data_IF_903888410942
#
_entry.id   IF_903888410942
#
_cell.length_a   1.000
_cell.length_b   1.000
_cell.length_c   1.000
_cell.angle_alpha   90.00
_cell.angle_beta   90.00
_cell.angle_gamma   90.00
#
_symmetry.space_group_name_H-M   'P 1'
#
loop_
_entity.id
_entity.type
_entity.pdbx_description
1 polymer ?
#
# COMPACT_ATOMS: atom_id res chain seq x y z
N UNK A 1 -21.33 -19.81 5.50
CA UNK A 1 -23.01 -18.91 5.41
C UNK A 1 -22.52 -18.18 4.27
N UNK A 2 -22.79 -18.27 3.06
CA UNK A 2 -22.72 -17.52 2.37
C UNK A 2 -24.07 -16.42 2.47
N UNK A 3 -23.72 -15.27 2.60
CA UNK A 3 -24.37 -13.85 2.52
C UNK A 3 -25.31 -14.06 1.18
N UNK A 4 -26.31 -14.51 1.35
CA UNK A 4 -27.29 -14.19 0.05
C UNK A 4 -27.99 -13.13 -0.38
N UNK A 5 -27.43 -12.38 0.60
CA UNK A 5 -28.10 -10.49 0.49
C UNK A 5 -27.48 -9.54 0.16
N UNK A 6 -26.21 -9.93 -0.26
CA UNK A 6 -25.06 -8.95 -0.84
C UNK A 6 -25.69 -8.32 -2.04
N UNK A 7 -25.08 -7.20 -2.51
CA UNK A 7 -25.65 -6.60 -4.08
C UNK A 7 -24.67 -6.87 -4.45
N UNK A 8 -24.83 -7.50 -5.52
CA UNK A 8 -24.55 -8.29 -7.17
C UNK A 8 -22.93 -7.47 -7.33
N UNK A 9 -22.83 -6.27 -7.45
CA UNK A 9 -21.83 -5.46 -7.39
C UNK A 9 -20.43 -5.84 -6.15
N UNK A 10 -20.72 -6.06 -5.29
CA UNK A 10 -20.28 -6.36 -3.97
C UNK A 10 -19.69 -7.40 -4.54
N UNK A 11 -20.31 -8.38 -5.32
CA UNK A 11 -19.60 -10.38 -5.56
C UNK A 11 -18.72 -9.90 -6.17
N UNK A 12 -19.39 -8.98 -7.61
CA UNK A 12 -18.01 -8.85 -8.48
C UNK A 12 -16.86 -7.96 -8.15
N UNK A 13 -17.38 -7.09 -7.42
CA UNK A 13 -15.77 -6.52 -7.21
C UNK A 13 -14.80 -7.39 -5.82
N UNK A 14 -15.42 -8.00 -5.41
CA UNK A 14 -14.96 -9.05 -3.98
C UNK A 14 -14.33 -10.08 -5.32
N UNK A 15 -14.73 -10.41 -6.20
CA UNK A 15 -14.44 -11.09 -7.30
C UNK A 15 -12.66 -10.80 -8.31
N UNK A 16 -13.23 -9.99 -8.70
CA UNK A 16 -12.28 -9.13 -9.57
C UNK A 16 -11.06 -8.54 -8.59
N UNK A 17 -11.39 -8.26 -7.17
CA UNK A 17 -10.40 -8.08 -6.17
C UNK A 17 -9.42 -9.13 -5.28
N UNK A 18 -10.06 -10.24 -6.05
CA UNK A 18 -9.02 -11.65 -5.57
C UNK A 18 -8.40 -11.92 -6.82
N UNK A 19 -8.99 -11.95 -8.20
CA UNK A 19 -8.65 -12.36 -9.22
C UNK A 19 -7.34 -11.39 -9.63
N UNK A 20 -7.52 -9.83 -8.77
CA UNK A 20 -6.02 -9.05 -8.98
C UNK A 20 -5.06 -9.46 -8.37
N UNK A 21 -5.29 -10.03 -7.06
CA UNK A 21 -4.41 -10.55 -6.08
C UNK A 21 -4.04 -11.69 -6.45
N UNK A 22 -4.66 -12.49 -6.95
CA UNK A 22 -3.89 -13.73 -7.38
C UNK A 22 -3.30 -13.53 -8.78
N UNK A 23 -3.01 -12.13 -9.26
CA UNK A 23 -2.57 -12.08 -10.84
C UNK A 23 -2.80 -12.91 -11.83
N UNK A 24 -4.49 -12.79 -12.06
CA UNK A 24 -5.08 -13.14 -12.87
C UNK A 24 -4.89 -12.36 -13.95
N UNK A 25 -4.35 -11.20 -14.04
CA UNK A 25 -4.36 -9.67 -15.14
C UNK A 25 -3.22 -9.43 -14.88
N UNK A 26 -2.10 -9.62 -15.79
CA UNK A 26 -0.69 -9.26 -16.12
C UNK A 26 -0.85 -7.47 -15.70
N UNK A 27 0.34 -7.35 -15.21
CA UNK A 27 0.68 -5.66 -15.24
C UNK A 27 0.66 -5.54 -16.79
N UNK A 28 -0.27 -4.54 -17.57
CA UNK A 28 -0.60 -4.24 -18.78
C UNK A 28 -1.42 -4.82 -19.38
N UNK A 29 -2.30 -5.99 -19.09
CA UNK A 29 -2.86 -6.42 -19.46
C UNK A 29 -5.04 -5.77 -18.99
N UNK A 30 -5.61 -5.39 -19.64
CA UNK A 30 -6.68 -5.21 -19.14
C UNK A 30 -7.67 -6.31 -18.71
N UNK A 31 -8.26 -5.57 -17.65
CA UNK A 31 -9.77 -6.12 -16.84
C UNK A 31 -10.89 -6.70 -17.85
N UNK A 32 -11.90 -7.35 -17.67
CA UNK A 32 -13.05 -7.66 -18.67
C UNK A 32 -13.77 -6.05 -18.71
N UNK A 33 -13.91 -6.16 -20.09
CA UNK A 33 -14.83 -4.43 -20.09
C UNK A 33 -16.41 -4.72 -19.02
N UNK A 34 -16.81 -3.88 -18.77
CA UNK A 34 -18.52 -3.87 -18.46
C UNK A 34 -19.10 -4.66 -19.16
N UNK A 35 -19.60 -4.27 -20.32
CA UNK A 35 -19.65 -5.33 -21.35
C UNK A 35 -19.56 -6.56 -20.82
N UNK A 36 -18.56 -7.04 -21.25
CA UNK A 36 -18.23 -8.60 -20.33
C UNK A 36 -18.51 -8.80 -18.95
N UNK A 37 -18.67 -8.09 -18.21
CA UNK A 37 -19.36 -8.08 -16.76
C UNK A 37 -20.44 -8.86 -16.54
N UNK A 38 -21.53 -7.43 -17.21
CA UNK A 38 -22.53 -7.47 -17.70
C UNK A 38 -23.14 -9.32 -18.20
N UNK A 39 -22.59 -9.45 -19.31
CA UNK A 39 -22.93 -10.79 -19.36
C UNK A 39 -22.48 -11.89 -18.79
N UNK A 40 -21.25 -11.81 -18.14
CA UNK A 40 -20.46 -12.76 -17.47
C UNK A 40 -21.57 -13.20 -16.28
N UNK A 41 -21.89 -11.71 -15.31
CA UNK A 41 -22.63 -11.82 -14.03
C UNK A 41 -24.08 -11.97 -14.24
N UNK A 42 -24.87 -11.21 -15.47
CA UNK A 42 -26.08 -11.42 -15.60
C UNK A 42 -26.43 -10.09 -14.98
N UNK A 43 -26.15 -9.15 -14.99
CA UNK A 43 -26.34 -7.60 -14.38
C UNK A 43 -26.36 -6.74 -15.37
N UNK A 44 -26.95 -5.80 -14.60
CA UNK A 44 -27.42 -4.24 -15.34
C UNK A 44 -25.93 -3.23 -15.60
N UNK A 45 -26.20 -2.52 -16.35
CA UNK A 45 -24.60 -1.92 -16.72
C UNK A 45 -23.79 -0.92 -15.57
N UNK A 46 -25.53 -0.63 -14.82
CA UNK A 46 -25.01 0.22 -13.63
C UNK A 46 -24.59 0.21 -12.72
N UNK A 47 -24.78 -1.86 -12.08
CA UNK A 47 -24.01 -2.57 -11.04
C UNK A 47 -22.73 -2.72 -11.92
N UNK A 48 -22.17 -3.18 -13.18
CA UNK A 48 -20.66 -3.52 -13.61
C UNK A 48 -20.18 -2.23 -13.21
N UNK A 49 -20.43 -1.20 -13.52
CA UNK A 49 -20.01 0.37 -13.62
C UNK A 49 -19.99 0.20 -11.95
N UNK A 50 -20.31 0.38 -11.50
CA UNK A 50 -20.28 0.16 -9.89
C UNK A 50 -19.31 -0.20 -9.09
N UNK A 51 -19.13 -1.24 -9.47
CA UNK A 51 -18.16 -2.47 -9.32
C UNK A 51 -16.82 -2.16 -9.54
N UNK A 52 -16.70 -1.48 -11.08
CA UNK A 52 -15.27 -0.94 -11.15
C UNK A 52 -15.01 0.11 -11.31
N UNK A 53 -15.59 1.10 -10.20
CA UNK A 53 -15.65 2.43 -9.83
C UNK A 53 -15.03 2.15 -8.36
N UNK A 54 -15.72 1.15 -7.89
CA UNK A 54 -15.29 0.54 -6.52
C UNK A 54 -13.58 0.19 -6.37
N UNK A 55 -13.00 -0.12 -7.31
CA UNK A 55 -11.56 -0.70 -8.01
C UNK A 55 -10.44 0.35 -7.90
N UNK A 56 -11.60 1.77 -9.07
CA UNK A 56 -10.67 2.91 -9.19
C UNK A 56 -10.97 3.49 -8.11
N UNK A 57 -11.79 3.55 -7.06
CA UNK A 57 -11.69 4.78 -6.02
C UNK A 57 -10.44 3.88 -4.74
N UNK A 58 -10.08 2.29 -5.10
CA UNK A 58 -9.81 1.68 -4.15
C UNK A 58 -7.96 1.80 -4.50
N UNK A 59 -7.96 2.51 -5.64
CA UNK A 59 -6.56 2.39 -6.12
C UNK A 59 -5.93 1.10 -6.92
N UNK A 60 -6.80 0.15 -6.89
CA UNK A 60 -6.30 -1.34 -7.49
C UNK A 60 -6.23 -1.41 -8.93
N UNK A 61 -7.21 -0.07 -9.51
CA UNK A 61 -7.00 -0.47 -11.26
C UNK A 61 -7.41 1.20 -11.61
N UNK A 62 -6.47 1.37 -12.56
CA UNK A 62 -6.29 2.34 -13.67
C UNK A 62 -7.59 2.32 -14.96
N UNK A 63 -7.85 3.59 -15.51
CA UNK A 63 -8.76 3.94 -16.69
C UNK A 63 -8.05 4.42 -17.66
N UNK A 64 -7.59 3.85 -19.04
CA UNK A 64 -7.24 4.48 -19.91
C UNK A 64 -8.29 4.33 -21.22
N UNK A 65 -8.09 5.69 -21.78
CA UNK A 65 -9.14 6.18 -22.38
C UNK A 65 -9.10 5.18 -23.66
N UNK A 66 -10.02 4.62 -24.34
CA UNK A 66 -9.87 4.38 -25.61
C UNK A 66 -9.33 2.50 -25.17
N UNK A 67 -8.63 2.56 -24.14
CA UNK A 67 -8.03 0.80 -24.09
C UNK A 67 -8.33 0.19 -23.25
N UNK A 68 -8.93 0.66 -21.72
CA UNK A 68 -9.63 -0.18 -20.89
C UNK A 68 -9.40 0.36 -19.89
N UNK A 69 -9.45 -0.55 -18.98
CA UNK A 69 -9.28 -0.52 -17.40
C UNK A 69 -8.12 -1.45 -16.69
N UNK A 70 -6.54 -1.32 -16.48
CA UNK A 70 -5.80 -1.90 -15.91
C UNK A 70 -5.44 -2.60 -14.58
N UNK A 71 -4.65 -3.01 -13.83
CA UNK A 71 -3.96 -3.45 -12.56
C UNK A 71 -3.14 -2.24 -12.50
N UNK A 72 -3.65 -1.66 -11.33
CA UNK A 72 -2.11 -0.86 -10.55
C UNK A 72 -1.16 -1.94 -10.39
N UNK A 73 -0.17 -1.38 -9.82
CA UNK A 73 0.97 -2.36 -9.00
C UNK A 73 0.73 -2.28 -7.27
N UNK A 74 -0.26 -1.78 -7.15
CA UNK A 74 -1.28 -1.87 -5.87
C UNK A 74 -2.20 -2.92 -5.65
N UNK A 75 -2.51 -3.43 -6.51
CA UNK A 75 -3.75 -4.49 -6.58
C UNK A 75 -2.83 -6.21 -6.52
N UNK A 76 -1.65 -5.81 -6.69
CA UNK A 76 -1.61 -7.56 -6.51
C UNK A 76 -0.05 -7.38 -5.22
N UNK A 77 -0.84 -6.45 -4.17
CA UNK A 77 -0.37 -6.67 -2.66
C UNK A 77 -1.37 -7.12 -1.80
N UNK A 78 -1.28 -8.30 -1.82
CA UNK A 78 -1.69 -8.85 -0.79
C UNK A 78 -1.23 -8.45 0.61
N UNK A 79 -2.17 -8.76 1.57
CA UNK A 79 -2.34 -8.85 2.82
C UNK A 79 -0.36 -8.37 3.20
N UNK A 80 0.30 -7.38 3.05
CA UNK A 80 1.88 -6.77 2.90
C UNK A 80 2.27 -6.93 4.78
N UNK A 81 3.32 -6.58 4.43
CA UNK A 81 4.25 -6.13 5.42
C UNK A 81 4.38 -4.12 5.35
N UNK A 82 4.20 -3.75 5.72
CA UNK A 82 4.25 -2.03 5.75
C UNK A 82 5.31 -1.39 6.72
N UNK A 83 6.76 -1.25 6.11
CA UNK A 83 7.45 -0.38 6.87
C UNK A 83 7.41 0.41 7.94
N UNK A 84 7.43 0.96 8.54
CA UNK A 84 7.36 1.78 9.30
C UNK A 84 8.61 2.59 9.87
N UNK A 85 9.57 3.72 9.30
CA UNK A 85 10.70 4.10 10.24
C UNK A 85 10.14 5.85 10.89
N UNK A 86 10.28 5.76 12.09
CA UNK A 86 9.58 6.54 12.98
C UNK A 86 10.58 6.90 14.00
N UNK A 87 11.27 8.25 14.36
CA UNK A 87 11.87 8.22 15.02
C UNK A 87 12.32 8.42 16.31
N UNK A 88 12.45 7.64 17.24
CA UNK A 88 11.78 7.81 18.62
C UNK A 88 11.08 7.32 19.17
N UNK A 89 9.94 6.37 18.63
CA UNK A 89 9.01 5.32 19.04
C UNK A 89 8.86 4.95 20.53
N UNK A 90 9.70 5.06 21.04
CA UNK A 90 10.19 4.61 22.51
C UNK A 90 10.00 5.58 23.27
N UNK A 91 10.16 7.22 23.12
CA UNK A 91 10.34 8.16 23.61
C UNK A 91 9.47 9.73 23.22
N UNK A 92 8.35 9.01 23.18
CA UNK A 92 7.21 9.89 22.79
C UNK A 92 5.52 10.20 23.30
N UNK A 93 4.99 11.31 23.13
CA UNK A 93 3.46 10.60 23.42
C UNK A 93 2.54 10.54 22.00
N UNK A 94 3.38 11.60 20.82
CA UNK A 94 3.03 11.88 19.85
C UNK A 94 2.37 10.23 19.08
N UNK A 95 3.77 9.78 18.65
CA UNK A 95 3.94 8.63 18.02
C UNK A 95 2.74 7.16 18.55
N UNK A 96 3.01 6.78 19.75
CA UNK A 96 2.37 6.09 19.75
C UNK A 96 0.56 5.84 19.56
N UNK A 97 0.05 6.94 19.43
CA UNK A 97 -1.46 6.71 19.35
C UNK A 97 -1.40 6.91 18.00
N UNK A 98 -0.78 7.56 16.72
CA UNK A 98 -0.94 7.41 15.25
C UNK A 98 -0.15 6.25 15.36
N UNK A 99 0.70 5.62 15.81
CA UNK A 99 0.98 3.89 14.83
C UNK A 99 -0.41 2.94 15.22
N UNK A 100 -1.12 2.88 16.44
CA UNK A 100 -2.54 2.52 17.34
C UNK A 100 -3.23 2.42 16.23
N UNK A 101 -3.64 3.97 15.54
CA UNK A 101 -4.66 4.29 14.78
C UNK A 101 -3.93 3.52 12.96
N UNK A 102 -2.93 3.69 12.93
CA UNK A 102 -2.52 3.17 11.34
C UNK A 102 -2.41 1.51 11.62
N UNK A 103 -2.33 0.81 12.39
CA UNK A 103 -2.28 -1.09 12.81
C UNK A 103 -3.63 -1.49 12.99
N UNK A 104 -4.42 -0.91 13.20
CA UNK A 104 -6.32 -0.63 13.13
C UNK A 104 -6.42 -0.77 11.86
N UNK A 105 -5.94 0.43 11.31
CA UNK A 105 -6.58 0.60 9.69
C UNK A 105 -5.58 -0.66 9.19
N UNK A 106 -4.15 -0.95 9.02
CA UNK A 106 -3.59 -1.77 8.14
C UNK A 106 -4.69 -3.33 8.28
N UNK A 107 -4.52 -3.59 9.41
CA UNK A 107 -5.35 -4.87 10.20
C UNK A 107 -6.30 -5.41 9.48
N UNK A 108 -7.50 -4.06 9.32
CA UNK A 108 -9.09 -4.36 8.47
C UNK A 108 -8.30 -4.75 7.17
N UNK A 109 -7.04 -4.75 6.51
CA UNK A 109 -7.00 -4.41 5.14
C UNK A 109 -5.83 -6.15 4.58
N UNK A 110 -5.40 -6.36 6.00
CA UNK A 110 -4.79 -7.25 5.59
C UNK A 110 -3.35 -7.59 6.11
N UNK A 111 -2.93 -5.92 6.74
CA UNK A 111 -1.53 -5.37 6.65
C UNK A 111 -1.25 -5.66 8.14
N UNK A 112 0.23 -5.86 7.97
CA UNK A 112 0.76 -6.18 9.22
C UNK A 112 2.24 -5.02 8.89
N UNK A 113 2.56 -4.52 10.64
CA UNK A 113 3.39 -3.53 10.26
C UNK A 113 5.00 -4.08 10.53
N UNK A 114 6.08 -3.35 10.28
CA UNK A 114 7.14 -3.88 10.79
C UNK A 114 8.03 -2.33 11.20
N UNK A 115 8.31 -2.22 12.59
CA UNK A 115 8.52 -1.15 12.87
C UNK A 115 10.23 -0.97 12.91
N UNK A 116 10.74 -0.12 12.06
CA UNK A 116 12.25 0.29 12.18
C UNK A 116 12.48 1.48 13.49
N UNK A 117 12.77 1.47 14.65
CA UNK A 117 13.14 2.60 15.84
C UNK A 117 14.66 3.16 15.47
N UNK A 118 14.96 3.98 15.39
CA UNK A 118 16.09 4.99 15.57
C UNK A 118 16.41 5.22 17.00
N UNK A 119 16.78 4.97 17.78
CA UNK A 119 16.69 5.27 19.15
C UNK A 119 17.90 5.85 19.75
N UNK A 120 19.18 5.75 19.10
CA UNK A 120 19.91 6.64 19.17
C UNK A 120 20.13 8.43 19.43
N UNK A 121 20.34 8.84 20.84
CA UNK A 121 20.15 10.54 20.38
C UNK A 121 21.57 11.15 19.82
N UNK A 122 22.66 10.40 19.40
CA UNK A 122 23.52 10.86 19.07
C UNK A 122 23.24 11.19 17.16
N UNK A 123 23.57 12.27 16.43
CA UNK A 123 22.69 12.58 15.28
C UNK A 123 23.45 11.80 14.20
N UNK A 124 24.61 11.19 14.22
CA UNK A 124 24.97 10.54 13.16
C UNK A 124 25.08 9.11 13.21
N UNK A 125 24.72 8.88 14.59
CA UNK A 125 24.41 6.99 14.96
C UNK A 125 22.81 6.73 14.50
N UNK A 126 22.52 7.70 14.29
CA UNK A 126 20.79 8.04 14.29
C UNK A 126 20.72 7.62 13.00
N UNK A 127 21.46 8.85 12.13
CA UNK A 127 21.46 8.91 10.44
C UNK A 127 22.03 7.47 10.00
N UNK A 128 22.85 6.50 10.82
CA UNK A 128 22.87 5.05 10.04
C UNK A 128 22.00 4.02 10.51
N UNK A 129 21.55 4.58 12.02
CA UNK A 129 20.68 3.09 11.99
C UNK A 129 19.41 3.60 11.16
N UNK A 130 19.24 4.92 10.81
CA UNK A 130 17.68 4.79 10.19
C UNK A 130 18.49 3.69 8.59
N UNK A 131 19.56 4.72 8.07
CA UNK A 131 19.95 3.53 6.99
C UNK A 131 19.79 2.18 6.83
N UNK A 132 20.37 1.87 8.07
CA UNK A 132 20.13 0.08 8.48
C UNK A 132 18.92 -0.17 8.58
N UNK A 133 18.16 0.39 8.88
CA UNK A 133 16.32 -0.01 9.10
C UNK A 133 15.82 0.26 7.70
N UNK A 134 16.24 0.87 7.03
CA UNK A 134 15.95 1.14 5.20
C UNK A 134 16.41 -0.30 4.97
N UNK A 135 17.52 -0.46 4.92
CA UNK A 135 18.09 -1.97 3.56
C UNK A 135 17.57 -2.99 4.68
N UNK A 136 16.96 -2.90 6.01
CA UNK A 136 16.25 -3.95 6.58
C UNK A 136 15.52 -4.59 6.01
N UNK A 137 14.17 -3.03 5.70
CA UNK A 137 12.98 -3.60 5.55
C UNK A 137 13.15 -3.63 3.95
N UNK A 138 13.49 -3.39 3.38
CA UNK A 138 14.21 -3.93 1.38
C UNK A 138 14.41 -5.42 1.75
N UNK A 139 15.42 -5.88 2.65
CA UNK A 139 15.73 -6.89 2.40
C UNK A 139 14.07 -7.91 2.81
N UNK A 140 13.45 -7.82 3.55
CA UNK A 140 12.95 -8.22 4.50
C UNK A 140 10.92 -8.26 3.28
N UNK A 141 11.18 -7.55 2.52
CA UNK A 141 10.38 -7.91 0.89
C UNK A 141 8.93 -6.85 1.62
N UNK A 142 9.36 -5.45 2.22
CA UNK A 142 7.89 -4.89 2.52
C UNK A 142 7.01 -4.01 1.51
N UNK A 143 6.16 -4.44 1.37
CA UNK A 143 4.94 -3.60 -0.02
C UNK A 143 5.18 -1.72 0.33
N UNK A 144 5.40 -1.16 1.05
CA UNK A 144 5.76 -0.10 1.19
C UNK A 144 6.18 0.56 2.77
N UNK A 145 6.15 1.78 2.45
CA UNK A 145 6.88 1.93 3.73
C UNK A 145 6.18 3.35 3.76
N UNK A 146 5.98 3.78 5.25
CA UNK A 146 5.59 4.69 5.88
C UNK A 146 7.16 5.40 6.70
N UNK A 147 7.27 6.74 6.48
CA UNK A 147 8.91 7.39 6.62
C UNK A 147 8.15 8.94 7.04
N UNK A 148 8.99 8.96 8.37
CA UNK A 148 8.98 10.30 8.94
C UNK A 148 10.29 11.04 9.05
N UNK A 149 10.69 11.75 7.88
CA UNK A 149 11.96 12.52 8.02
C UNK A 149 12.79 12.92 9.09
N UNK A 150 14.23 12.37 9.78
CA UNK A 150 15.01 12.79 10.47
C UNK A 150 15.11 13.83 10.83
N UNK A 151 14.57 14.85 11.92
CA UNK A 151 14.74 16.25 11.78
C UNK A 151 15.89 16.20 13.21
N UNK A 152 16.56 17.29 13.29
CA UNK A 152 17.90 17.22 14.01
C UNK A 152 18.87 16.46 13.69
N UNK A 153 19.09 16.54 12.32
CA UNK A 153 20.22 15.74 12.44
C UNK A 153 20.70 16.83 11.52
N UNK A 154 22.53 16.31 11.19
CA UNK A 154 22.98 17.96 10.63
C UNK A 154 23.09 17.96 9.22
N UNK A 155 22.54 17.30 8.38
CA UNK A 155 22.69 16.38 7.57
C UNK A 155 21.32 15.95 6.74
N UNK A 156 19.62 16.46 7.25
CA UNK A 156 18.61 15.06 7.36
C UNK A 156 18.15 15.45 5.76
N UNK A 157 18.34 16.30 4.72
CA UNK A 157 17.96 16.63 3.87
C UNK A 157 18.92 14.75 2.80
N UNK A 158 20.11 14.18 2.94
CA UNK A 158 21.30 14.01 2.36
C UNK A 158 20.38 12.29 2.90
N UNK A 159 20.26 12.44 4.27
CA UNK A 159 19.87 11.08 4.90
C UNK A 159 18.80 10.65 4.75
N UNK A 160 17.60 11.32 4.08
CA UNK A 160 16.29 11.51 3.67
C UNK A 160 16.56 10.85 1.98
N UNK A 161 17.44 11.56 1.53
CA UNK A 161 17.49 11.22 -0.19
C UNK A 161 18.11 9.94 -0.06
N UNK A 162 19.21 9.40 0.35
CA UNK A 162 19.56 8.38 0.59
C UNK A 162 19.08 7.21 0.97
N UNK A 163 18.10 7.15 1.92
CA UNK A 163 16.76 6.30 2.10
C UNK A 163 15.92 6.38 1.09
N UNK A 164 15.18 7.27 0.48
CA UNK A 164 14.48 7.46 -0.42
C UNK A 164 15.09 6.65 -1.76
N UNK A 165 16.19 7.19 -2.36
CA UNK A 165 16.81 5.93 -3.16
C UNK A 165 17.25 4.80 -3.08
N UNK A 166 17.19 3.95 -1.91
CA UNK A 166 17.18 2.72 -1.65
C UNK A 166 15.42 2.26 -2.15
N UNK A 167 14.36 2.70 -1.10
CA UNK A 167 13.22 2.10 -1.86
C UNK A 167 12.68 2.23 -3.00
N UNK A 168 13.22 3.12 -3.58
CA UNK A 168 13.39 3.66 -4.93
C UNK A 168 13.50 2.68 -6.07
N UNK A 169 15.14 2.50 -5.59
CA UNK A 169 15.51 1.16 -6.50
C UNK A 169 15.25 -0.24 -6.14
N UNK A 170 14.23 -0.27 -5.34
CA UNK A 170 14.02 -1.49 -4.99
C UNK A 170 12.16 -1.42 -5.25
N UNK A 171 12.08 -0.11 -5.71
CA UNK A 171 10.39 0.00 -6.19
C UNK A 171 9.50 -0.32 -5.00
N UNK A 172 9.78 -0.14 -3.99
CA UNK A 172 8.90 -0.05 -3.13
C UNK A 172 8.45 1.29 -2.67
N UNK A 173 6.91 1.55 -2.88
CA UNK A 173 6.48 3.05 -2.56
C UNK A 173 6.58 3.97 -1.21
N UNK A 174 6.90 5.09 -1.00
CA UNK A 174 7.17 5.75 0.56
C UNK A 174 6.24 6.65 0.40
N UNK A 175 5.58 7.05 1.65
CA UNK A 175 4.67 8.00 2.23
C UNK A 175 5.65 8.80 3.71
N UNK A 176 5.70 10.31 2.75
CA UNK A 176 6.56 10.75 3.95
C UNK A 176 5.22 11.11 4.92
N UNK A 177 5.83 11.35 5.86
CA UNK A 177 5.06 12.39 7.04
C UNK A 177 5.38 13.25 7.89
N UNK A 178 5.14 14.16 7.64
CA UNK A 178 5.60 15.69 8.57
C UNK A 178 5.01 16.20 9.53
#
# INVERSE_FOLDING_TARGET
MTDKDSPKWQEIFAKLQKDLRDGVYAQGEPLPSEGALMRKYNVSRITAVRAMNELVKKGLVYRKRGAGTFPTRMARIESGRLGLIVPSLSHGEIFPPICQALMRFAQKDGFSFVFGDTPSDNPVLRAKEACDVARSLVNQGVSGVIFQPLAFLKTPERVTKEIMTLFHKAEIPVVLVN
#
